data_IF_748026364888
#
_entry.id   IF_748026364888
#
_cell.length_a   1.000
_cell.length_b   1.000
_cell.length_c   1.000
_cell.angle_alpha   90.00
_cell.angle_beta   90.00
_cell.angle_gamma   90.00
#
_symmetry.space_group_name_H-M   'P 1'
#
loop_
_entity.id
_entity.type
_entity.pdbx_description
1 polymer ?
#
# COMPACT_ATOMS: atom_id res chain seq x y z
N UNK A 1 -0.85 66.69 28.95
CA UNK A 1 0.31 65.22 28.71
C UNK A 1 -0.48 64.38 28.25
N UNK A 2 -1.27 64.18 27.24
CA UNK A 2 -0.34 63.93 25.99
C UNK A 2 0.33 62.41 26.89
N UNK A 3 -0.21 61.24 26.86
CA UNK A 3 0.20 59.63 25.73
C UNK A 3 -0.42 58.76 25.83
N UNK A 4 -1.24 58.13 24.92
CA UNK A 4 -1.43 57.20 24.42
C UNK A 4 -1.44 55.97 25.11
N UNK A 5 -2.26 54.83 25.63
CA UNK A 5 -2.13 53.23 25.48
C UNK A 5 -2.19 52.54 24.50
N UNK A 6 -0.73 52.21 24.14
CA UNK A 6 -0.31 51.07 22.84
C UNK A 6 -1.07 49.93 23.04
N UNK A 7 -1.62 49.89 21.71
CA UNK A 7 -2.05 48.25 21.80
C UNK A 7 -0.31 47.76 21.21
N UNK A 8 -0.31 46.48 21.92
CA UNK A 8 1.05 45.31 21.64
C UNK A 8 0.41 44.02 22.47
N UNK A 9 0.29 43.33 21.34
CA UNK A 9 0.74 42.25 20.77
C UNK A 9 0.46 40.96 21.45
N UNK A 10 -0.55 40.03 21.31
CA UNK A 10 -0.32 39.08 19.89
C UNK A 10 0.15 37.81 21.33
N UNK A 11 -0.52 36.91 22.11
CA UNK A 11 -0.07 35.55 22.88
C UNK A 11 -1.90 34.70 21.95
N UNK A 12 -1.94 35.02 21.29
CA UNK A 12 -2.69 33.74 20.48
C UNK A 12 -1.53 32.33 20.71
N UNK A 13 -1.53 31.54 21.40
CA UNK A 13 -0.99 30.17 21.81
C UNK A 13 -1.36 29.48 20.33
N UNK A 14 -0.12 29.50 19.64
CA UNK A 14 -0.59 28.61 18.42
C UNK A 14 -0.14 27.71 18.88
N UNK A 15 -1.86 26.68 19.06
CA UNK A 15 -1.51 25.66 19.45
C UNK A 15 -1.60 24.88 18.29
N UNK A 16 -0.11 24.98 17.61
CA UNK A 16 -0.07 23.92 16.03
C UNK A 16 0.42 22.59 16.43
N UNK A 17 -0.76 22.33 16.03
CA UNK A 17 -1.13 21.21 15.15
C UNK A 17 -0.02 20.20 15.05
N UNK A 18 0.16 19.34 16.17
CA UNK A 18 0.97 18.54 16.38
C UNK A 18 0.15 16.98 15.91
N UNK A 19 -0.56 17.27 14.42
CA UNK A 19 -1.43 15.85 13.89
C UNK A 19 0.34 15.33 13.56
N UNK A 20 0.52 14.04 14.42
CA UNK A 20 1.68 13.27 13.94
C UNK A 20 1.70 12.59 12.48
N UNK A 21 2.50 12.92 11.80
CA UNK A 21 2.52 12.35 10.13
C UNK A 21 2.82 10.98 10.68
N UNK A 22 1.98 10.06 10.31
CA UNK A 22 1.96 8.51 10.30
C UNK A 22 2.69 8.66 8.81
N UNK A 23 4.10 7.71 10.17
CA UNK A 23 4.82 7.79 8.14
C UNK A 23 4.74 5.76 7.96
N UNK A 24 4.22 5.39 6.70
CA UNK A 24 3.82 4.64 5.95
C UNK A 24 4.88 4.37 4.84
N UNK A 25 5.53 3.03 5.52
CA UNK A 25 6.11 2.17 4.53
C UNK A 25 5.73 0.94 3.98
N UNK A 26 5.97 0.69 2.68
CA UNK A 26 5.67 -0.71 2.36
C UNK A 26 6.72 -0.90 1.07
N UNK A 27 6.67 -2.86 0.99
CA UNK A 27 7.38 -3.03 0.14
C UNK A 27 5.77 -3.36 -0.84
N UNK A 28 5.99 -3.46 -1.94
CA UNK A 28 4.46 -3.92 -3.04
C UNK A 28 5.11 -4.68 -4.11
N UNK A 29 5.45 -5.79 -4.13
CA UNK A 29 5.97 -6.48 -5.64
C UNK A 29 4.74 -7.37 -6.67
N UNK A 30 4.19 -6.78 -7.77
CA UNK A 30 2.88 -7.25 -8.80
C UNK A 30 3.46 -7.94 -9.92
N UNK A 31 2.61 -8.70 -10.10
CA UNK A 31 2.92 -8.96 -12.04
C UNK A 31 2.32 -8.43 -12.57
N UNK A 32 3.36 -8.00 -14.04
CA UNK A 32 2.81 -7.47 -14.84
C UNK A 32 1.28 -7.80 -15.60
N UNK A 33 1.22 -9.35 -15.66
CA UNK A 33 -0.33 -9.84 -16.33
C UNK A 33 -0.27 -11.02 -15.79
N UNK A 34 -1.53 -11.32 -15.58
CA UNK A 34 -1.83 -12.85 -15.61
C UNK A 34 -2.88 -13.31 -16.70
N UNK A 35 -2.66 -14.36 -16.99
CA UNK A 35 -3.73 -14.87 -18.50
C UNK A 35 -4.87 -15.57 -17.76
N UNK A 36 -4.81 -16.11 -16.57
CA UNK A 36 -5.99 -16.38 -15.52
C UNK A 36 -5.57 -16.46 -14.25
N UNK A 37 -6.13 -15.79 -13.63
CA UNK A 37 -6.30 -15.69 -11.96
C UNK A 37 -6.62 -17.17 -11.42
N UNK A 38 -5.33 -17.00 -10.39
CA UNK A 38 -5.74 -18.53 -9.89
C UNK A 38 -6.51 -18.83 -8.62
N UNK A 39 -7.29 -19.44 -8.10
CA UNK A 39 -8.03 -19.49 -7.48
C UNK A 39 -7.92 -19.52 -5.73
N UNK A 40 -8.74 -18.63 -4.90
CA UNK A 40 -8.55 -18.73 -3.91
C UNK A 40 -7.82 -20.39 -3.15
N UNK A 41 -8.35 -21.45 -2.69
CA UNK A 41 -8.35 -22.55 -2.73
C UNK A 41 -6.51 -23.06 -3.37
N UNK A 42 -6.39 -22.51 -4.33
CA UNK A 42 -4.67 -22.57 -4.39
C UNK A 42 -4.25 -22.03 -4.10
N UNK A 43 -4.53 -20.43 -4.00
CA UNK A 43 -3.44 -19.64 -3.44
C UNK A 43 -3.02 -19.74 -2.22
N UNK A 44 -4.02 -20.13 -1.11
CA UNK A 44 -4.22 -20.78 0.20
C UNK A 44 -3.28 -21.66 0.26
N UNK A 45 -3.59 -22.42 -0.38
CA UNK A 45 -2.71 -24.06 -0.54
C UNK A 45 -1.02 -24.00 -0.33
N UNK A 46 -1.12 -23.38 -1.72
CA UNK A 46 0.47 -22.87 -1.74
C UNK A 46 1.40 -21.60 -0.57
N UNK A 47 0.18 -20.66 -0.24
CA UNK A 47 1.24 -19.89 0.55
C UNK A 47 1.39 -20.48 2.21
N UNK A 48 0.40 -21.76 2.16
CA UNK A 48 0.41 -22.30 3.41
C UNK A 48 1.65 -23.05 3.39
N UNK A 49 2.64 -23.71 2.19
CA UNK A 49 3.24 -24.52 2.19
C UNK A 49 4.36 -23.63 2.19
N UNK A 50 4.91 -22.40 2.30
CA UNK A 50 6.05 -21.54 2.52
C UNK A 50 6.45 -21.94 4.02
N UNK A 51 7.38 -21.97 3.87
CA UNK A 51 8.05 -22.64 5.61
C UNK A 51 8.18 -21.05 6.45
N UNK A 52 6.98 -20.94 7.58
CA UNK A 52 7.10 -20.31 8.75
C UNK A 52 6.19 -19.26 8.78
N UNK A 53 5.39 -19.43 7.63
CA UNK A 53 3.83 -19.01 7.58
C UNK A 53 2.89 -19.83 7.80
N UNK A 54 1.72 -19.46 9.14
CA UNK A 54 1.09 -20.31 9.57
C UNK A 54 -0.21 -20.19 9.43
N UNK A 55 -0.89 -18.85 8.82
CA UNK A 55 -2.07 -18.52 8.78
C UNK A 55 -2.23 -17.86 7.32
N UNK A 56 -3.54 -17.90 6.60
CA UNK A 56 -4.29 -17.15 5.85
C UNK A 56 -5.91 -16.91 5.81
N UNK A 57 -5.68 -15.46 6.34
CA UNK A 57 -7.48 -15.48 6.61
C UNK A 57 -7.89 -14.49 5.04
N UNK A 58 -8.82 -14.85 4.53
CA UNK A 58 -9.38 -13.76 3.01
C UNK A 58 -9.44 -12.36 4.00
N UNK A 59 -9.25 -11.28 3.47
CA UNK A 59 -9.58 -10.02 3.41
C UNK A 59 -10.51 -10.06 2.47
N UNK A 60 -11.76 -9.66 2.80
CA UNK A 60 -12.69 -9.16 1.84
C UNK A 60 -12.42 -7.74 1.93
N UNK A 61 -11.98 -6.91 0.82
CA UNK A 61 -11.85 -5.33 0.71
C UNK A 61 -13.07 -4.98 -0.49
N UNK A 62 -14.00 -4.41 0.19
CA UNK A 62 -14.72 -3.48 -0.47
C UNK A 62 -14.13 -2.43 -1.37
N UNK A 63 -14.80 -2.45 -2.23
CA UNK A 63 -14.20 -1.82 -3.76
C UNK A 63 -14.87 -0.60 -3.29
N UNK A 64 -13.75 0.35 -2.85
CA UNK A 64 -14.03 1.92 -2.95
C UNK A 64 -13.66 2.63 -3.93
N UNK A 65 -14.89 3.48 -4.52
CA UNK A 65 -14.39 4.46 -5.28
C UNK A 65 -13.44 5.56 -5.31
N UNK A 66 -12.16 5.13 -5.49
CA UNK A 66 -11.46 6.35 -5.14
C UNK A 66 -11.72 7.63 -6.60
N UNK A 67 -11.82 8.45 -6.16
CA UNK A 67 -11.40 9.81 -7.27
C UNK A 67 -9.97 9.80 -7.18
N UNK A 68 -9.45 9.81 -8.55
CA UNK A 68 -7.40 10.50 -8.27
C UNK A 68 -7.66 11.75 -8.58
N UNK A 69 -6.69 12.49 -8.51
CA UNK A 69 -7.04 14.22 -8.60
C UNK A 69 -6.59 14.15 -10.60
N UNK A 70 -5.94 12.63 -11.00
CA UNK A 70 -5.39 12.60 -12.34
C UNK A 70 -7.04 12.16 -13.35
N UNK A 71 -8.16 12.90 -13.75
CA UNK A 71 -9.02 12.13 -14.77
C UNK A 71 -8.74 10.86 -15.04
N UNK A 72 -9.94 9.78 -13.79
CA UNK A 72 -10.78 9.13 -14.74
C UNK A 72 -11.22 8.13 -13.14
N UNK A 73 -12.84 8.21 -13.47
CA UNK A 73 -13.30 6.99 -12.53
C UNK A 73 -12.42 5.99 -12.67
N UNK A 74 -11.41 5.90 -12.02
CA UNK A 74 -11.22 4.38 -11.19
C UNK A 74 -12.23 3.60 -10.97
N UNK A 75 -13.11 3.07 -11.50
CA UNK A 75 -13.49 1.47 -10.99
C UNK A 75 -12.86 1.05 -10.21
N UNK A 76 -12.57 1.04 -9.10
CA UNK A 76 -11.53 -0.59 -8.69
C UNK A 76 -12.67 -1.57 -8.92
N UNK A 77 -12.15 -2.48 -9.37
CA UNK A 77 -13.38 -3.88 -9.22
C UNK A 77 -13.26 -4.21 -8.04
N UNK A 78 -14.14 -4.98 -7.15
CA UNK A 78 -14.07 -5.70 -6.29
C UNK A 78 -12.86 -6.89 -6.76
N UNK A 79 -11.97 -6.92 -5.47
CA UNK A 79 -10.31 -7.69 -5.57
C UNK A 79 -10.71 -8.83 -4.20
N UNK A 80 -9.75 -9.53 -4.41
CA UNK A 80 -9.78 -10.87 -3.67
C UNK A 80 -8.26 -10.29 -2.87
N UNK A 81 -8.30 -10.74 -1.23
CA UNK A 81 -7.09 -10.64 -0.98
C UNK A 81 -7.05 -11.36 0.20
N UNK A 82 -5.70 -11.87 0.41
CA UNK A 82 -5.43 -12.47 1.75
C UNK A 82 -4.58 -12.02 2.82
N UNK A 83 -4.85 -12.12 3.51
CA UNK A 83 -3.51 -12.09 4.55
C UNK A 83 -3.11 -12.87 5.42
N UNK A 84 -1.62 -13.15 4.70
CA UNK A 84 -0.57 -14.45 5.67
C UNK A 84 -0.01 -13.73 6.67
N UNK A 85 0.07 -14.65 7.71
CA UNK A 85 0.63 -14.65 8.99
C UNK A 85 2.04 -15.41 9.06
N UNK A 86 2.94 -14.45 9.62
CA UNK A 86 4.20 -15.44 9.80
C UNK A 86 4.49 -15.86 11.14
N UNK A 87 5.23 -17.06 11.51
CA UNK A 87 5.04 -17.42 12.90
C UNK A 87 5.86 -16.12 14.41
N UNK A 88 6.64 -15.26 13.41
CA UNK A 88 7.19 -13.94 14.43
C UNK A 88 5.80 -13.45 14.39
N UNK A 89 4.86 -13.27 14.17
CA UNK A 89 3.69 -12.17 14.33
C UNK A 89 3.84 -11.18 13.18
N UNK A 90 4.90 -11.56 12.03
CA UNK A 90 4.72 -10.59 10.63
C UNK A 90 3.74 -10.65 9.75
N UNK A 91 2.74 -9.73 9.31
CA UNK A 91 1.46 -10.05 8.35
C UNK A 91 2.33 -9.52 7.17
N UNK A 92 1.72 -10.08 5.88
CA UNK A 92 1.36 -9.50 4.72
C UNK A 92 0.38 -10.16 3.89
N UNK A 93 0.04 -9.24 2.79
CA UNK A 93 -1.07 -9.52 2.12
C UNK A 93 -0.65 -10.28 0.41
N UNK A 94 -1.90 -10.97 -0.08
CA UNK A 94 -1.61 -11.15 -1.32
C UNK A 94 -3.19 -10.47 -1.87
N UNK A 95 -2.92 -10.26 -3.12
CA UNK A 95 -4.24 -9.69 -3.52
C UNK A 95 -3.92 -9.92 -5.16
N UNK A 96 -5.30 -10.33 -5.22
CA UNK A 96 -5.87 -10.31 -6.75
C UNK A 96 -6.53 -9.32 -7.61
N UNK A 97 -5.69 -8.25 -8.09
CA UNK A 97 -6.32 -6.86 -8.39
C UNK A 97 -7.15 -7.89 -9.96
N UNK A 98 -8.12 -7.70 -10.16
CA UNK A 98 -8.66 -7.30 -11.88
C UNK A 98 -8.74 -6.11 -12.36
N UNK A 99 -8.62 -6.05 -13.48
CA UNK A 99 -8.69 -4.90 -14.27
C UNK A 99 -9.67 -4.60 -15.40
N UNK A 100 -9.95 -3.45 -15.43
CA UNK A 100 -10.86 -3.19 -16.70
C UNK A 100 -10.10 -3.58 -17.90
N UNK A 101 -10.82 -4.57 -19.19
CA UNK A 101 -10.32 -5.04 -19.89
C UNK A 101 -9.13 -5.47 -20.28
N UNK A 102 -8.26 -5.84 -18.78
CA UNK A 102 -6.69 -6.09 -18.82
C UNK A 102 -6.26 -7.13 -17.69
N UNK A 103 -5.65 -8.16 -17.97
CA UNK A 103 -5.31 -9.31 -16.92
C UNK A 103 -5.37 -9.14 -15.75
N UNK A 104 -5.66 -9.68 -15.37
CA UNK A 104 -6.12 -9.90 -13.45
C UNK A 104 -4.28 -9.72 -12.52
N UNK A 105 -3.98 -8.66 -11.99
CA UNK A 105 -2.66 -8.59 -11.01
C UNK A 105 -2.75 -9.40 -9.49
N UNK A 106 -1.60 -10.11 -10.11
CA UNK A 106 -0.89 -10.41 -8.12
C UNK A 106 -0.11 -9.75 -7.81
N UNK A 107 -0.49 -9.07 -6.83
CA UNK A 107 0.14 -8.23 -5.76
C UNK A 107 0.45 -8.74 -4.42
N UNK A 108 2.13 -8.91 -4.34
CA UNK A 108 2.43 -9.48 -2.44
C UNK A 108 2.72 -7.87 -1.77
N UNK A 109 2.40 -7.86 -0.99
CA UNK A 109 2.24 -6.32 -0.18
C UNK A 109 2.70 -6.78 1.23
N UNK A 110 3.93 -5.83 1.79
CA UNK A 110 4.11 -5.74 3.34
C UNK A 110 4.15 -4.05 3.60
N UNK A 111 2.87 -3.71 4.80
CA UNK A 111 3.00 -2.16 4.97
C UNK A 111 3.39 -2.30 6.33
N UNK A 112 4.42 -1.16 6.61
CA UNK A 112 4.77 -0.92 8.25
C UNK A 112 4.22 0.28 8.34
N UNK A 113 3.49 0.74 9.09
CA UNK A 113 2.66 1.89 9.67
C UNK A 113 3.19 2.47 10.56
N UNK A 114 3.50 3.60 10.73
CA UNK A 114 4.59 4.55 11.91
C UNK A 114 6.12 4.06 12.46
N UNK A 115 6.40 3.12 11.29
CA UNK A 115 7.82 2.50 11.12
C UNK A 115 8.05 2.24 10.08
N UNK A 116 9.65 2.65 10.00
CA UNK A 116 10.97 2.56 8.94
C UNK A 116 11.38 1.37 8.97
N UNK A 117 10.86 0.62 8.06
CA UNK A 117 11.36 -1.15 8.56
C UNK A 117 13.42 -0.96 8.23
N UNK A 118 14.16 -1.59 8.99
CA UNK A 118 15.31 -1.58 9.00
C UNK A 118 15.70 -2.66 7.79
N UNK A 119 16.64 -2.65 6.81
CA UNK A 119 17.25 -2.86 5.46
C UNK A 119 16.86 -4.68 5.68
N UNK A 120 17.38 -5.54 6.69
CA UNK A 120 17.30 -6.52 7.17
C UNK A 120 15.66 -7.03 7.18
N UNK A 121 14.96 -6.26 7.74
CA UNK A 121 13.72 -6.58 7.92
C UNK A 121 13.15 -6.42 6.13
N UNK A 122 13.29 -5.30 5.38
CA UNK A 122 13.49 -5.56 3.99
C UNK A 122 13.50 -6.54 3.53
N UNK A 123 14.29 -6.93 3.69
CA UNK A 123 15.17 -8.20 3.03
C UNK A 123 14.83 -9.53 3.35
N UNK A 124 14.63 -9.71 4.12
CA UNK A 124 13.33 -10.75 5.05
C UNK A 124 12.19 -11.20 4.22
N UNK A 125 11.35 -9.95 4.47
CA UNK A 125 10.18 -9.95 3.63
C UNK A 125 9.94 -9.89 2.13
N UNK A 126 11.34 -9.70 1.23
CA UNK A 126 11.38 -9.75 -0.18
C UNK A 126 11.51 -11.38 -0.21
N UNK A 127 12.12 -12.19 0.31
CA UNK A 127 12.85 -13.28 0.28
C UNK A 127 11.24 -14.25 0.56
N UNK A 128 10.25 -13.94 1.85
CA UNK A 128 9.14 -14.39 1.74
C UNK A 128 8.22 -13.98 0.94
N UNK A 129 7.96 -13.42 0.05
CA UNK A 129 7.52 -12.93 -0.87
C UNK A 129 7.95 -13.72 -2.19
N UNK A 130 9.36 -13.71 -2.48
CA UNK A 130 10.00 -14.80 -3.81
C UNK A 130 9.39 -16.33 -3.22
N UNK A 131 9.36 -16.51 -2.02
CA UNK A 131 9.05 -18.24 -1.73
C UNK A 131 7.43 -17.92 -1.72
N UNK A 132 6.69 -17.37 -1.06
CA UNK A 132 5.11 -17.29 -2.17
C UNK A 132 4.65 -17.02 -3.23
N UNK A 133 5.47 -16.38 -4.04
CA UNK A 133 5.43 -16.60 -5.58
C UNK A 133 5.39 -17.54 -6.40
N UNK A 134 6.75 -18.45 -6.26
CA UNK A 134 7.34 -19.73 -6.26
C UNK A 134 6.43 -20.65 -6.18
N UNK A 135 6.11 -21.04 -4.83
CA UNK A 135 5.02 -22.08 -4.08
C UNK A 135 3.66 -21.97 -5.31
N UNK A 136 2.92 -20.31 -5.27
CA UNK A 136 1.49 -20.39 -5.85
C UNK A 136 2.38 -20.92 -7.57
N UNK A 137 3.27 -20.37 -8.25
CA UNK A 137 4.11 -20.74 -9.34
C UNK A 137 3.77 -22.19 -9.75
N UNK A 138 4.92 -22.78 -9.09
CA UNK A 138 4.49 -24.30 -9.34
C UNK A 138 3.10 -24.70 -8.38
N UNK A 139 2.37 -24.27 -8.21
CA UNK A 139 1.07 -25.08 -7.14
C UNK A 139 -0.02 -24.81 -8.05
N UNK A 140 -0.60 -23.45 -8.82
CA UNK A 140 -1.72 -23.06 -9.60
C UNK A 140 -1.40 -23.00 -11.30
N UNK A 141 0.25 -23.04 -11.07
CA UNK A 141 -0.08 -22.50 -12.73
C UNK A 141 0.09 -21.29 -13.01
N UNK A 142 -0.02 -20.69 -14.57
CA UNK A 142 -0.27 -19.27 -14.91
C UNK A 142 0.51 -18.32 -14.54
N UNK A 143 1.43 -18.26 -13.76
CA UNK A 143 2.15 -17.13 -13.46
C UNK A 143 3.04 -16.86 -14.09
N UNK A 144 3.56 -15.78 -14.71
CA UNK A 144 4.80 -15.24 -15.84
C UNK A 144 5.80 -15.85 -14.70
N UNK A 145 7.07 -15.07 -15.15
CA UNK A 145 8.28 -16.13 -14.54
C UNK A 145 8.89 -15.08 -13.91
N UNK A 146 9.73 -15.24 -12.72
CA UNK A 146 9.74 -14.08 -11.57
C UNK A 146 10.47 -12.56 -12.09
N UNK A 147 10.97 -12.83 -12.96
CA UNK A 147 11.36 -11.50 -14.23
C UNK A 147 10.21 -10.74 -14.20
N UNK A 148 8.87 -11.22 -14.43
CA UNK A 148 7.85 -9.98 -14.59
C UNK A 148 7.33 -9.81 -13.31
N UNK A 149 8.12 -10.04 -12.26
CA UNK A 149 7.80 -9.25 -11.33
C UNK A 149 8.28 -7.89 -10.89
N UNK A 150 7.46 -7.10 -10.60
CA UNK A 150 7.98 -5.70 -10.90
C UNK A 150 7.54 -5.22 -8.78
N UNK A 151 8.86 -4.70 -8.58
CA UNK A 151 8.96 -4.33 -7.46
C UNK A 151 8.79 -2.58 -6.96
N UNK A 152 8.08 -2.30 -5.95
CA UNK A 152 7.95 -0.46 -5.46
C UNK A 152 8.40 -0.56 -4.53
N UNK A 153 8.89 -0.08 -3.71
CA UNK A 153 8.90 0.53 -2.58
C UNK A 153 8.27 1.94 -2.14
N UNK A 154 7.49 1.77 -1.18
CA UNK A 154 7.00 3.12 -1.02
C UNK A 154 6.99 3.34 0.59
N UNK A 155 7.34 5.12 0.45
CA UNK A 155 7.63 5.96 1.35
C UNK A 155 6.73 6.96 1.42
N UNK A 156 5.33 6.95 2.17
CA UNK A 156 4.74 8.29 2.55
C UNK A 156 5.23 8.89 3.93
N UNK A 157 6.52 9.44 3.83
CA UNK A 157 6.77 10.66 4.67
C UNK A 157 5.98 12.03 3.71
N UNK A 158 5.73 11.59 2.66
CA UNK A 158 5.64 13.70 1.78
C UNK A 158 4.40 13.70 0.88
N UNK A 159 3.09 12.32 1.12
CA UNK A 159 2.50 12.52 0.20
C UNK A 159 1.23 13.57 0.47
N UNK A 160 1.03 14.28 1.79
CA UNK A 160 0.52 15.31 2.10
C UNK A 160 0.97 16.34 1.91
N UNK A 161 2.72 16.65 1.94
CA UNK A 161 3.03 17.28 1.75
C UNK A 161 3.19 18.22 0.02
N UNK A 162 3.35 16.96 -0.84
CA UNK A 162 2.47 17.32 -2.25
C UNK A 162 0.92 18.18 -2.08
N UNK A 163 0.43 17.77 -1.81
CA UNK A 163 -1.56 17.58 -1.26
C UNK A 163 -1.57 19.01 -0.97
N UNK A 164 -0.69 19.49 0.21
CA UNK A 164 -0.75 20.63 0.55
C UNK A 164 -0.75 21.56 -0.41
N UNK A 165 1.17 21.84 -0.96
CA UNK A 165 1.27 22.40 -2.43
C UNK A 165 0.44 22.76 -3.23
N UNK A 166 0.00 21.46 -3.50
CA UNK A 166 -1.14 21.44 -5.31
C UNK A 166 -2.65 21.95 -4.20
N UNK A 167 -2.92 22.06 -3.27
CA UNK A 167 -4.31 22.68 -2.65
C UNK A 167 -3.72 24.40 -2.65
N UNK A 168 -2.74 24.57 -2.06
CA UNK A 168 -2.34 26.13 -1.88
C UNK A 168 -2.29 26.65 -3.30
N UNK A 169 -1.82 26.54 -4.98
CA UNK A 169 -1.73 26.55 -6.06
C UNK A 169 -3.20 26.67 -6.66
N UNK A 170 -4.60 25.90 -6.11
CA UNK A 170 -4.94 25.93 -6.56
C UNK A 170 -6.25 27.19 -6.11
N UNK A 171 -5.93 27.98 -4.67
CA UNK A 171 -6.63 29.09 -4.11
C UNK A 171 -5.70 30.49 -5.09
N UNK A 172 -4.98 30.27 -6.03
CA UNK A 172 -4.43 31.52 -6.73
C UNK A 172 -5.01 31.16 -8.16
N UNK A 173 -5.86 30.91 -8.48
CA UNK A 173 -6.49 30.74 -9.80
C UNK A 173 -7.79 31.86 -9.67
N UNK A 174 -7.61 33.01 -10.53
CA UNK A 174 -8.63 34.16 -10.71
C UNK A 174 -10.02 33.65 -10.84
N UNK A 175 -10.88 33.63 -10.44
CA UNK A 175 -12.29 33.32 -10.74
C UNK A 175 -12.71 33.79 -11.41
#
# INVERSE_FOLDING_TARGET
MKTHLSFLLSAILFSGLLSGCHSTSAVVRATTTLSKAPSFECISNAVLHVPGVTQILPANVTPDPTWTVYHRLSRQLPYESFLYLENNGTRGMVTLKPQWKAPTILELSKIWIDKTPANAEVDRVRRVMDEIYSAIQEQCGNLPPPEAVRERFVNLKNYEKSLATASEGMKSLPR
#
